data_IF_326333098174
#
_entry.id   IF_326333098174
#
_cell.length_a   1.000
_cell.length_b   1.000
_cell.length_c   1.000
_cell.angle_alpha   90.00
_cell.angle_beta   90.00
_cell.angle_gamma   90.00
#
_symmetry.space_group_name_H-M   'P 1'
#
loop_
_entity.id
_entity.type
_entity.pdbx_description
1 polymer ?
#
# COMPACT_ATOMS: atom_id res chain seq x y z
N UNK A 1 -14.03 -61.60 -5.37
CA UNK A 1 -13.87 -61.29 -4.15
C UNK A 1 -13.08 -59.75 -4.27
N UNK A 2 -13.41 -58.70 -3.59
CA UNK A 2 -11.74 -57.43 -3.19
C UNK A 2 -11.47 -57.08 -4.06
N UNK A 3 -12.29 -55.36 -4.49
CA UNK A 3 -12.22 -54.20 -3.75
C UNK A 3 -10.88 -53.77 -3.24
N UNK A 4 -9.88 -53.14 -3.88
CA UNK A 4 -8.98 -51.73 -3.14
C UNK A 4 -8.92 -51.00 -3.97
N UNK A 5 -9.45 -49.51 -3.82
CA UNK A 5 -9.63 -48.09 -4.23
C UNK A 5 -8.10 -47.71 -4.43
N UNK A 6 -7.30 -47.39 -5.02
CA UNK A 6 -5.82 -46.15 -4.70
C UNK A 6 -6.39 -45.09 -5.52
N UNK A 7 -6.83 -44.33 -4.61
CA UNK A 7 -6.93 -42.93 -4.42
C UNK A 7 -5.80 -41.92 -5.24
N UNK A 8 -6.40 -41.33 -6.18
CA UNK A 8 -5.98 -39.73 -7.30
C UNK A 8 -5.61 -39.22 -5.84
N UNK A 9 -4.55 -39.26 -5.05
CA UNK A 9 -4.26 -37.87 -4.31
C UNK A 9 -2.77 -37.46 -4.46
N UNK A 10 -2.39 -35.84 -5.09
CA UNK A 10 -1.23 -35.68 -5.22
C UNK A 10 -0.46 -34.75 -6.19
N UNK A 11 -1.65 -33.92 -6.68
CA UNK A 11 -1.20 -32.73 -8.30
C UNK A 11 -2.17 -31.77 -7.82
N UNK A 12 -1.41 -30.71 -6.81
CA UNK A 12 -1.64 -29.26 -6.36
C UNK A 12 0.32 -28.93 -6.26
N UNK A 13 0.58 -28.78 -6.93
CA UNK A 13 1.78 -28.32 -6.33
C UNK A 13 2.93 -27.06 -7.24
N UNK A 14 3.04 -26.07 -6.69
CA UNK A 14 3.53 -25.12 -7.37
C UNK A 14 3.01 -24.41 -8.59
N UNK A 15 2.11 -23.14 -8.08
CA UNK A 15 1.88 -21.86 -8.29
C UNK A 15 1.17 -20.83 -7.32
N UNK A 16 2.40 -20.72 -6.67
CA UNK A 16 1.93 -19.17 -5.59
C UNK A 16 3.21 -18.83 -4.72
N UNK A 17 4.51 -18.85 -5.20
CA UNK A 17 5.80 -18.53 -4.82
C UNK A 17 6.18 -16.82 -5.50
N UNK A 18 5.51 -17.12 -6.13
CA UNK A 18 6.23 -15.42 -6.63
C UNK A 18 5.78 -14.12 -6.10
N UNK A 19 5.00 -13.94 -4.88
CA UNK A 19 4.77 -12.90 -4.08
C UNK A 19 5.67 -12.76 -2.90
N UNK A 20 6.15 -13.90 -2.43
CA UNK A 20 6.92 -13.76 -1.24
C UNK A 20 8.59 -12.84 -1.86
N UNK A 21 8.74 -13.59 -2.53
CA UNK A 21 10.33 -13.29 -2.79
C UNK A 21 10.72 -11.87 -2.24
N UNK A 22 10.06 -10.69 -2.87
CA UNK A 22 10.34 -9.77 -2.30
C UNK A 22 10.79 -8.76 -1.50
N UNK A 23 9.92 -9.45 -0.04
CA UNK A 23 9.92 -9.25 1.07
C UNK A 23 11.26 -9.55 1.86
N UNK A 24 12.12 -10.52 1.23
CA UNK A 24 13.37 -11.19 1.66
C UNK A 24 14.82 -11.27 0.85
N UNK A 25 14.33 -10.06 -0.16
CA UNK A 25 15.24 -10.00 -0.86
C UNK A 25 16.86 -9.17 -0.88
N UNK A 26 16.57 -8.19 -0.10
CA UNK A 26 17.65 -7.43 0.44
C UNK A 26 17.77 -6.90 2.11
N UNK A 27 17.35 -7.96 2.88
CA UNK A 27 17.74 -8.06 4.36
C UNK A 27 16.45 -8.27 5.22
N UNK A 28 16.19 -9.19 6.06
CA UNK A 28 15.04 -9.35 6.84
C UNK A 28 14.58 -8.07 7.76
N UNK A 29 13.78 -7.19 8.10
CA UNK A 29 13.39 -6.27 8.57
C UNK A 29 12.03 -7.33 9.16
N UNK A 30 12.54 -7.27 10.66
CA UNK A 30 11.69 -8.06 11.61
C UNK A 30 10.63 -7.23 11.99
N UNK A 31 9.13 -7.00 11.70
CA UNK A 31 8.47 -6.42 13.00
C UNK A 31 8.13 -5.25 12.20
N UNK A 32 8.17 -4.89 11.17
CA UNK A 32 7.68 -3.69 10.11
C UNK A 32 6.55 -4.11 9.86
N UNK A 33 5.43 -2.70 9.61
CA UNK A 33 4.18 -3.12 8.71
C UNK A 33 4.63 -3.34 7.27
N UNK A 34 3.80 -4.31 6.71
CA UNK A 34 3.81 -4.63 5.64
C UNK A 34 2.31 -4.51 4.91
N UNK A 35 2.35 -3.46 4.48
CA UNK A 35 0.66 -3.39 3.61
C UNK A 35 0.54 -3.00 2.26
N UNK A 36 -0.92 -3.35 1.97
CA UNK A 36 -1.47 -3.05 0.50
C UNK A 36 -1.92 -1.71 1.00
N UNK A 37 -1.95 -0.59 -0.58
CA UNK A 37 -1.96 0.50 -0.85
C UNK A 37 -3.14 0.36 -1.94
N UNK A 38 -3.75 1.79 -1.44
CA UNK A 38 -4.69 2.13 -2.60
C UNK A 38 -4.90 3.63 -2.57
N UNK A 39 -5.46 4.33 -3.93
CA UNK A 39 -6.29 5.45 -4.16
C UNK A 39 -7.93 5.07 -4.12
N UNK A 40 -8.48 6.03 -3.56
CA UNK A 40 -10.28 5.64 -3.42
C UNK A 40 -10.77 7.13 -3.67
N UNK A 41 -11.97 7.50 -3.87
CA UNK A 41 -12.91 8.38 -3.53
C UNK A 41 -12.45 9.40 -4.60
N UNK A 42 -11.43 9.38 -5.22
CA UNK A 42 -10.56 10.51 -6.57
C UNK A 42 -12.16 11.26 -7.24
N UNK A 43 -11.75 12.68 -6.92
CA UNK A 43 -12.75 13.63 -7.17
C UNK A 43 -11.43 14.87 -7.71
N UNK A 44 -12.23 15.44 -8.79
CA UNK A 44 -11.77 16.17 -9.53
C UNK A 44 -12.56 17.75 -10.18
N UNK A 45 -12.40 18.45 -9.34
CA UNK A 45 -13.77 19.69 -9.57
C UNK A 45 -12.61 21.27 -9.89
N UNK A 46 -13.22 21.82 -10.63
CA UNK A 46 -12.65 23.47 -11.23
C UNK A 46 -13.82 24.11 -11.15
N UNK A 47 -13.00 25.47 -11.03
CA UNK A 47 -13.68 26.60 -10.06
C UNK A 47 -13.26 27.67 -10.56
N UNK A 48 -14.02 28.89 -11.49
CA UNK A 48 -13.56 30.11 -12.10
C UNK A 48 -14.16 30.69 -11.09
N UNK A 49 -13.41 31.88 -10.68
CA UNK A 49 -13.91 33.28 -9.88
C UNK A 49 -14.58 34.46 -10.64
N UNK A 50 -15.41 35.59 -10.40
CA UNK A 50 -15.42 36.32 -11.00
C UNK A 50 -14.37 37.43 -12.18
N UNK A 51 -12.93 36.73 -10.89
CA UNK A 51 -11.94 37.55 -11.65
C UNK A 51 -11.08 36.85 -12.84
N UNK A 52 -11.75 35.65 -13.48
CA UNK A 52 -11.05 34.98 -14.52
C UNK A 52 -10.15 33.97 -13.61
N UNK A 53 -9.95 33.90 -12.35
CA UNK A 53 -8.95 32.99 -12.22
C UNK A 53 -9.77 31.19 -11.76
N UNK A 54 -8.67 30.50 -12.19
CA UNK A 54 -9.16 29.00 -12.72
C UNK A 54 -8.36 28.31 -11.17
N UNK A 55 -9.40 27.57 -10.24
CA UNK A 55 -9.02 27.02 -9.05
C UNK A 55 -9.24 25.55 -9.50
N UNK A 56 -8.22 24.68 -9.23
CA UNK A 56 -8.37 23.31 -9.70
C UNK A 56 -7.97 22.37 -8.33
N UNK A 57 -9.24 21.79 -7.91
CA UNK A 57 -9.59 21.17 -6.74
C UNK A 57 -9.46 19.63 -7.06
N UNK A 58 -8.51 18.88 -6.21
CA UNK A 58 -8.22 17.87 -6.38
C UNK A 58 -8.51 16.73 -5.12
N UNK A 59 -9.29 16.33 -4.72
CA UNK A 59 -9.59 15.29 -3.57
C UNK A 59 -9.72 13.79 -3.86
N UNK A 60 -8.94 12.79 -2.57
CA UNK A 60 -9.06 11.75 -2.84
C UNK A 60 -8.80 11.18 -1.08
N UNK A 61 -8.63 9.69 -1.15
CA UNK A 61 -8.57 8.72 0.08
C UNK A 61 -7.01 8.02 -0.51
N UNK A 62 -6.16 8.13 0.13
CA UNK A 62 -5.29 7.22 0.45
C UNK A 62 -5.57 6.19 1.57
N UNK A 63 -5.82 4.93 1.10
CA UNK A 63 -6.11 3.68 1.76
C UNK A 63 -4.72 2.66 1.83
N UNK A 64 -4.52 2.43 3.27
CA UNK A 64 -3.46 1.36 3.56
C UNK A 64 -4.12 0.22 4.23
N UNK A 65 -4.26 -0.78 3.64
CA UNK A 65 -4.62 -2.00 5.00
C UNK A 65 -3.26 -2.90 5.19
N UNK A 66 -2.86 -3.19 6.37
CA UNK A 66 -1.73 -3.94 6.82
C UNK A 66 -2.03 -5.55 6.93
N UNK A 67 -1.06 -5.90 6.03
CA UNK A 67 -1.29 -7.68 5.59
C UNK A 67 -1.18 -8.59 7.07
N UNK A 68 -2.11 -9.95 7.20
CA UNK A 68 -1.48 -10.99 8.45
C UNK A 68 -0.36 -11.07 9.08
N UNK A 69 -0.20 -10.91 9.95
CA UNK A 69 1.34 -11.38 10.31
C UNK A 69 2.25 -9.83 10.37
N UNK A 70 2.09 -8.83 9.84
CA UNK A 70 2.77 -7.81 9.66
C UNK A 70 2.72 -7.05 11.25
N UNK A 71 3.68 -6.31 11.13
CA UNK A 71 4.28 -5.54 12.56
C UNK A 71 3.63 -3.98 12.56
N UNK A 72 3.44 -3.74 13.72
CA UNK A 72 3.30 -1.99 13.98
C UNK A 72 4.65 -1.19 13.23
N UNK A 73 4.12 -0.01 13.29
CA UNK A 73 5.20 1.11 13.16
C UNK A 73 4.86 2.11 11.48
N UNK A 74 5.41 2.64 10.75
CA UNK A 74 5.36 3.88 10.16
C UNK A 74 5.44 3.30 8.65
N UNK A 75 4.41 4.15 7.59
CA UNK A 75 4.39 3.59 6.27
C UNK A 75 5.04 5.20 5.93
N UNK A 76 5.55 5.00 4.96
CA UNK A 76 5.39 6.55 3.71
C UNK A 76 5.93 6.23 2.30
N UNK A 77 4.81 6.91 2.06
CA UNK A 77 4.91 6.34 0.18
C UNK A 77 5.95 6.97 -0.39
N UNK A 78 6.43 6.14 -1.38
CA UNK A 78 7.55 6.94 -1.98
C UNK A 78 7.28 7.07 -3.94
N UNK A 79 7.68 7.94 -4.66
CA UNK A 79 7.92 7.89 -5.58
C UNK A 79 9.09 7.00 -6.59
N UNK A 80 9.12 6.64 -7.80
CA UNK A 80 10.63 6.02 -7.83
C UNK A 80 11.85 6.32 -7.92
N UNK A 81 11.95 7.57 -7.83
CA UNK A 81 13.14 8.48 -6.97
C UNK A 81 13.56 8.77 -5.59
N UNK A 82 13.06 7.47 -5.09
CA UNK A 82 12.53 7.65 -3.38
C UNK A 82 12.29 8.94 -2.74
N UNK A 83 11.80 9.65 -3.52
CA UNK A 83 11.31 10.74 -2.72
C UNK A 83 9.85 10.71 -1.86
N UNK A 84 9.56 11.32 -1.16
CA UNK A 84 8.28 11.18 -0.28
C UNK A 84 6.70 11.88 -0.63
N UNK A 85 6.33 11.09 -0.83
CA UNK A 85 5.15 11.87 -1.81
C UNK A 85 3.97 12.77 -1.10
N UNK A 86 3.99 12.16 0.62
CA UNK A 86 3.06 12.27 1.38
C UNK A 86 3.00 12.01 2.84
N UNK A 87 2.54 12.74 3.57
CA UNK A 87 2.74 12.47 5.10
C UNK A 87 2.67 10.88 5.70
N UNK A 88 4.11 9.93 6.55
CA UNK A 88 3.91 9.25 6.82
C UNK A 88 2.53 8.76 7.71
N UNK A 89 2.11 7.30 7.62
CA UNK A 89 1.33 6.68 7.65
C UNK A 89 1.61 5.86 9.08
N UNK A 90 0.83 5.88 10.10
CA UNK A 90 0.98 5.48 11.71
C UNK A 90 0.44 3.68 11.61
N UNK A 91 1.12 3.01 11.99
CA UNK A 91 0.09 1.56 12.03
C UNK A 91 0.42 1.21 13.66
N UNK A 92 -0.48 1.29 14.28
CA UNK A 92 -0.63 1.50 16.01
C UNK A 92 -0.27 0.02 16.51
N UNK A 93 -0.59 -0.90 15.61
CA UNK A 93 -0.72 -2.37 16.17
C UNK A 93 0.08 -3.09 15.09
N UNK A 94 0.22 -4.32 15.08
CA UNK A 94 0.56 -5.87 14.86
C UNK A 94 -0.40 -6.16 14.22
N UNK A 95 -1.04 -6.10 13.09
CA UNK A 95 -1.85 -7.50 12.04
C UNK A 95 -1.20 -8.84 12.41
N UNK A 96 -2.46 -9.50 13.80
CA UNK A 96 -1.73 -10.64 14.19
C UNK A 96 -1.83 -12.07 12.70
N UNK A 97 -1.40 -12.85 12.46
CA UNK A 97 -1.16 -13.50 11.64
C UNK A 97 -2.77 -14.31 11.91
N UNK A 98 -3.09 -15.07 13.18
CA UNK A 98 -4.44 -15.40 13.06
C UNK A 98 -5.64 -14.48 12.31
N UNK A 99 -5.41 -13.49 11.73
CA UNK A 99 -6.63 -12.55 11.42
C UNK A 99 -6.35 -13.24 9.58
N UNK A 100 -7.57 -13.60 9.16
CA UNK A 100 -7.85 -13.90 7.78
C UNK A 100 -7.69 -12.80 6.75
N UNK A 101 -8.27 -11.50 7.38
CA UNK A 101 -7.91 -10.24 6.51
C UNK A 101 -7.32 -9.20 7.02
N UNK A 102 -7.15 -8.19 6.20
CA UNK A 102 -6.10 -7.16 6.23
C UNK A 102 -6.57 -6.24 7.47
N UNK A 103 -5.54 -5.85 8.26
CA UNK A 103 -6.00 -4.52 9.62
C UNK A 103 -6.38 -3.49 8.84
N UNK A 104 -6.93 -2.68 9.82
CA UNK A 104 -7.30 -1.71 8.79
C UNK A 104 -8.46 -0.95 8.64
N UNK A 105 -9.24 0.00 8.11
CA UNK A 105 -8.45 0.78 6.77
C UNK A 105 -7.71 1.78 8.20
N UNK A 106 -5.73 1.97 7.16
CA UNK A 106 -5.88 2.89 7.47
C UNK A 106 -5.95 4.13 6.44
N UNK A 107 -6.75 5.25 6.61
CA UNK A 107 -7.26 6.13 5.73
C UNK A 107 -6.56 7.78 6.06
N UNK A 108 -6.31 8.30 5.01
CA UNK A 108 -5.40 9.88 5.17
C UNK A 108 -6.95 10.46 3.53
N UNK A 109 -7.16 11.51 4.13
CA UNK A 109 -7.93 12.50 2.96
C UNK A 109 -6.64 13.57 2.52
N UNK A 110 -6.77 13.67 1.17
CA UNK A 110 -5.90 14.39 0.65
C UNK A 110 -7.08 15.51 -0.17
N UNK A 111 -6.45 16.74 -0.47
CA UNK A 111 -7.25 17.86 -0.65
C UNK A 111 -6.31 18.90 -1.56
N UNK A 112 -6.01 18.95 -2.37
CA UNK A 112 -4.55 19.83 -3.02
C UNK A 112 -5.90 21.08 -3.89
N UNK A 113 -5.20 22.04 -3.76
CA UNK A 113 -5.56 23.03 -4.67
C UNK A 113 -4.70 24.00 -5.26
N UNK A 114 -4.92 24.23 -6.92
CA UNK A 114 -3.94 25.11 -7.51
C UNK A 114 -4.43 25.97 -8.51
N UNK A 115 -3.76 26.67 -8.72
CA UNK A 115 -4.11 27.52 -10.30
C UNK A 115 -3.71 27.00 -11.65
N UNK A 116 -2.96 25.88 -11.32
CA UNK A 116 -2.95 25.17 -12.61
C UNK A 116 -2.82 23.89 -12.55
N UNK A 117 -3.24 22.93 -13.65
CA UNK A 117 -3.31 21.54 -13.33
C UNK A 117 -2.35 21.01 -12.96
N UNK A 118 -2.55 20.29 -11.78
CA UNK A 118 -1.27 19.49 -11.12
C UNK A 118 -1.12 18.20 -12.16
N UNK A 119 0.33 18.24 -12.36
CA UNK A 119 0.89 16.80 -13.16
C UNK A 119 0.50 15.83 -11.81
N UNK A 120 0.09 14.46 -12.09
CA UNK A 120 -0.03 13.27 -11.20
C UNK A 120 1.32 12.09 -11.05
N UNK A 121 1.24 12.46 -9.88
CA UNK A 121 3.07 11.41 -9.43
C UNK A 121 2.70 9.94 -8.84
N UNK A 122 3.45 8.80 -9.44
CA UNK A 122 3.46 7.91 -9.08
C UNK A 122 4.13 7.59 -7.95
N UNK A 123 3.20 6.84 -6.84
CA UNK A 123 3.61 5.87 -5.76
C UNK A 123 3.67 4.82 -5.89
N UNK A 124 4.97 4.02 -5.96
CA UNK A 124 5.53 3.35 -6.82
C UNK A 124 6.68 1.88 -5.63
N UNK A 125 6.85 3.11 -4.50
CA UNK A 125 7.19 1.79 -3.56
C UNK A 125 6.84 2.53 -2.23
N UNK A 126 7.00 1.76 -0.79
CA UNK A 126 7.05 2.83 0.27
C UNK A 126 8.23 2.07 1.07
N UNK A 127 8.69 2.97 2.33
CA UNK A 127 9.60 2.96 3.61
C UNK A 127 8.81 2.56 4.47
N UNK A 128 8.61 1.28 5.03
CA UNK A 128 8.53 0.94 6.22
C UNK A 128 9.15 1.12 7.42
N UNK A 129 8.94 1.43 8.67
CA UNK A 129 10.13 1.84 9.67
C UNK A 129 9.31 0.58 10.88
N UNK A 130 9.96 -0.55 11.72
CA UNK A 130 9.54 -0.64 12.70
C UNK A 130 9.61 -0.16 13.37
N UNK A 131 8.72 -0.56 14.54
CA UNK A 131 8.73 0.43 16.76
C UNK A 131 9.99 0.51 16.94
N UNK A 132 11.34 -0.60 16.43
CA UNK A 132 12.55 -0.44 16.66
C UNK A 132 13.74 0.40 15.76
N UNK A 133 12.73 1.19 15.39
CA UNK A 133 13.34 1.77 14.17
C UNK A 133 14.13 1.49 13.07
N UNK A 134 14.45 -0.13 12.42
CA UNK A 134 14.18 -0.25 11.49
C UNK A 134 13.85 0.09 10.25
N UNK A 135 14.74 0.28 9.18
CA UNK A 135 13.54 0.48 7.89
C UNK A 135 14.17 -0.45 6.50
N UNK A 136 13.18 -0.35 5.49
CA UNK A 136 13.32 -1.14 4.42
C UNK A 136 12.13 -0.46 3.31
N UNK A 137 12.73 -0.74 2.26
CA UNK A 137 11.97 0.11 0.94
C UNK A 137 11.11 -0.91 0.35
N UNK A 138 10.24 -1.29 0.06
CA UNK A 138 9.04 -2.27 -0.43
C UNK A 138 8.36 -1.81 -1.72
N UNK A 139 8.94 -2.67 -2.58
CA UNK A 139 7.84 -2.22 -3.87
C UNK A 139 6.15 -2.07 -3.62
N UNK A 140 5.15 -1.51 -4.04
CA UNK A 140 4.05 -1.65 -3.92
C UNK A 140 3.68 -2.68 -4.92
N UNK A 141 2.77 -3.65 -4.67
CA UNK A 141 1.83 -4.16 -5.56
C UNK A 141 1.26 -3.56 -6.87
N UNK A 142 1.18 -2.49 -7.06
CA UNK A 142 0.82 -1.92 -8.14
C UNK A 142 0.94 -0.18 -7.78
N UNK A 143 1.22 0.33 -8.97
CA UNK A 143 1.42 1.73 -8.67
C UNK A 143 0.26 2.31 -8.13
N UNK A 144 0.67 3.37 -7.79
CA UNK A 144 -0.76 4.42 -6.83
C UNK A 144 -0.59 5.87 -7.65
N UNK A 145 -1.59 6.38 -8.27
CA UNK A 145 -1.29 7.89 -8.72
C UNK A 145 -1.81 8.59 -7.78
N UNK A 146 -1.11 9.69 -7.81
CA UNK A 146 -1.28 10.93 -6.65
C UNK A 146 -1.09 12.28 -7.18
N UNK A 147 -1.46 13.34 -7.03
CA UNK A 147 -1.73 14.65 -6.63
C UNK A 147 -1.45 15.22 -5.81
#
# INVERSE_FOLDING_TARGET
MRRIWVRFLGGLVLVALGGCGNFFADGVILGGPTVLASRENFSFQTETDQNNNTVYTYSYQIVLYALPGSGAGTVILLDASENQLEAPFLIPESCPPSNPDPCGPYTREVVKKSFAPLTPVQAVKYRTISANGQSKVVPLNAPIELY
#
